data_IF_635845896234
#
_entry.id   IF_635845896234
#
_cell.length_a   1.000
_cell.length_b   1.000
_cell.length_c   1.000
_cell.angle_alpha   90.00
_cell.angle_beta   90.00
_cell.angle_gamma   90.00
#
_symmetry.space_group_name_H-M   'P 1'
#
loop_
_entity.id
_entity.type
_entity.pdbx_description
1 polymer ?
#
# COMPACT_ATOMS: atom_id res chain seq x y z
N UNK A 1 -52.27 25.03 4.87
CA UNK A 1 -51.94 25.13 5.98
C UNK A 1 -52.70 26.46 6.84
N UNK A 2 -52.74 26.41 7.38
CA UNK A 2 -52.99 27.29 8.31
C UNK A 2 -51.71 28.21 8.63
N UNK A 3 -52.14 29.98 8.89
CA UNK A 3 -50.77 30.97 8.61
C UNK A 3 -50.02 30.44 10.19
N UNK A 4 -50.19 29.95 11.34
CA UNK A 4 -49.11 29.39 11.83
C UNK A 4 -48.68 28.25 11.62
N UNK A 5 -49.18 27.02 10.97
CA UNK A 5 -47.99 26.15 10.29
C UNK A 5 -47.19 26.62 9.41
N UNK A 6 -47.30 27.48 8.58
CA UNK A 6 -46.37 28.14 7.63
C UNK A 6 -45.31 28.94 8.30
N UNK A 7 -45.70 29.53 8.92
CA UNK A 7 -44.85 30.22 10.15
C UNK A 7 -43.79 29.10 10.88
N UNK A 8 -44.03 28.28 10.93
CA UNK A 8 -43.61 27.34 12.13
C UNK A 8 -42.51 26.36 10.64
N UNK A 9 -43.19 26.09 9.77
CA UNK A 9 -41.84 25.59 9.03
C UNK A 9 -40.82 26.37 7.98
N UNK A 10 -41.28 27.60 8.17
CA UNK A 10 -40.22 28.64 7.98
C UNK A 10 -39.14 28.63 8.84
N UNK A 11 -39.77 28.93 10.13
CA UNK A 11 -38.60 28.17 11.41
C UNK A 11 -37.89 27.58 10.94
N UNK A 12 -38.06 26.21 11.04
CA UNK A 12 -37.01 24.86 10.76
C UNK A 12 -36.83 24.88 9.54
N UNK A 13 -36.91 25.30 8.17
CA UNK A 13 -36.17 25.67 7.43
C UNK A 13 -35.28 26.91 7.72
N UNK A 14 -35.26 28.00 8.42
CA UNK A 14 -33.79 28.65 9.10
C UNK A 14 -33.00 27.94 9.63
N UNK A 15 -33.91 27.35 10.67
CA UNK A 15 -33.23 26.22 11.86
C UNK A 15 -32.01 25.23 11.11
N UNK A 16 -32.10 24.54 10.16
CA UNK A 16 -31.62 23.71 9.19
C UNK A 16 -30.73 24.28 8.49
N UNK A 17 -30.93 25.36 8.06
CA UNK A 17 -30.59 26.46 7.11
C UNK A 17 -28.82 26.85 7.79
N UNK A 18 -28.98 27.36 8.91
CA UNK A 18 -28.41 27.70 9.82
C UNK A 18 -27.02 26.84 10.53
N UNK A 19 -28.05 25.54 10.83
CA UNK A 19 -27.08 24.14 11.22
C UNK A 19 -25.93 23.81 9.90
N UNK A 20 -26.78 24.17 9.31
CA UNK A 20 -25.95 23.32 7.93
C UNK A 20 -24.79 24.12 7.79
N UNK A 21 -24.97 25.70 7.89
CA UNK A 21 -24.02 26.71 7.32
C UNK A 21 -22.75 26.40 8.49
N UNK A 22 -23.30 26.88 10.14
CA UNK A 22 -22.47 26.33 11.36
C UNK A 22 -21.36 25.13 11.12
N UNK A 23 -22.17 23.98 10.59
CA UNK A 23 -21.17 22.66 9.96
C UNK A 23 -20.20 22.76 9.36
N UNK A 24 -20.67 23.26 8.83
CA UNK A 24 -19.85 23.71 7.18
C UNK A 24 -18.47 24.56 7.36
N UNK A 25 -18.70 25.59 8.27
CA UNK A 25 -17.95 26.90 8.99
C UNK A 25 -16.50 25.88 9.53
N UNK A 26 -17.55 25.07 10.40
CA UNK A 26 -16.75 24.38 11.30
C UNK A 26 -15.88 23.69 10.81
N UNK A 27 -15.91 22.18 9.68
CA UNK A 27 -15.43 22.10 8.66
C UNK A 27 -14.03 22.90 8.11
N UNK A 28 -14.29 23.89 7.92
CA UNK A 28 -13.65 24.79 6.91
C UNK A 28 -12.46 24.85 7.62
N UNK A 29 -12.98 25.37 9.21
CA UNK A 29 -12.45 25.83 9.99
C UNK A 29 -11.02 24.77 10.66
N UNK A 30 -11.65 23.99 10.70
CA UNK A 30 -10.71 21.97 10.76
C UNK A 30 -9.62 21.75 10.09
N UNK A 31 -10.48 22.22 9.18
CA UNK A 31 -9.35 22.11 7.09
C UNK A 31 -7.96 22.79 7.48
N UNK A 32 -8.09 24.04 7.79
CA UNK A 32 -7.09 24.85 7.75
C UNK A 32 -5.89 24.12 8.03
N UNK A 33 -4.82 23.86 7.52
CA UNK A 33 -3.50 23.38 7.25
C UNK A 33 -2.96 23.36 8.82
N UNK A 34 -2.91 24.26 9.26
CA UNK A 34 -1.85 23.97 10.89
C UNK A 34 -2.77 23.52 11.80
N UNK A 35 -3.90 23.59 11.99
CA UNK A 35 -5.17 23.02 12.60
C UNK A 35 -4.94 21.48 11.95
N UNK A 36 -5.47 21.01 10.62
CA UNK A 36 -5.00 19.57 10.45
C UNK A 36 -3.94 18.94 11.25
N UNK A 37 -2.81 19.82 10.91
CA UNK A 37 -1.49 19.19 11.23
C UNK A 37 -1.11 19.03 12.88
N UNK A 38 -1.70 19.97 13.61
CA UNK A 38 -1.87 19.79 14.81
C UNK A 38 -2.56 18.49 15.37
N UNK A 39 -4.15 18.45 15.07
CA UNK A 39 -5.17 17.98 15.70
C UNK A 39 -5.37 17.06 14.37
N UNK A 40 -4.72 15.93 14.21
CA UNK A 40 -4.90 14.86 12.89
C UNK A 40 -6.19 14.40 12.93
N UNK A 41 -6.22 13.77 14.39
CA UNK A 41 -7.05 12.59 14.64
C UNK A 41 -8.87 13.40 14.99
N UNK A 42 -9.02 14.65 15.17
CA UNK A 42 -9.67 15.28 15.33
C UNK A 42 -10.05 15.90 14.19
N UNK A 43 -9.59 16.24 13.19
CA UNK A 43 -10.01 17.08 12.29
C UNK A 43 -10.37 15.84 11.15
N UNK A 44 -10.02 14.48 11.07
CA UNK A 44 -10.63 13.24 10.59
C UNK A 44 -11.90 12.82 11.15
N UNK A 45 -12.16 13.23 12.62
CA UNK A 45 -13.25 12.78 13.11
C UNK A 45 -14.51 13.94 12.46
N UNK A 46 -13.97 15.18 12.93
CA UNK A 46 -14.99 16.05 12.59
C UNK A 46 -15.26 15.71 11.41
N UNK A 47 -14.62 15.86 10.59
CA UNK A 47 -15.04 15.96 8.88
C UNK A 47 -15.64 14.84 8.09
N UNK A 48 -15.56 13.73 9.07
CA UNK A 48 -16.10 12.23 9.11
C UNK A 48 -17.94 12.28 9.13
N UNK A 49 -17.65 12.93 10.98
CA UNK A 49 -19.37 12.43 11.82
C UNK A 49 -20.05 13.76 11.10
N UNK A 50 -19.49 14.81 10.95
CA UNK A 50 -20.25 16.49 10.39
C UNK A 50 -20.55 16.34 8.85
N UNK A 51 -19.49 15.88 8.05
CA UNK A 51 -20.04 15.62 6.71
C UNK A 51 -21.15 14.17 6.54
N UNK A 52 -21.21 13.33 7.52
CA UNK A 52 -22.79 12.69 7.39
C UNK A 52 -23.97 13.62 7.87
N UNK A 53 -23.92 14.36 8.79
CA UNK A 53 -24.86 15.35 9.65
C UNK A 53 -25.60 16.41 8.30
N UNK A 54 -24.38 16.88 8.03
CA UNK A 54 -24.50 17.83 6.81
C UNK A 54 -25.50 16.93 5.85
N UNK A 55 -25.27 15.81 5.50
CA UNK A 55 -26.04 15.20 4.16
C UNK A 55 -27.66 14.86 4.72
N UNK A 56 -27.15 14.92 5.76
CA UNK A 56 -28.74 14.31 6.56
C UNK A 56 -29.66 15.74 6.81
N UNK A 57 -28.98 16.50 7.35
CA UNK A 57 -29.52 18.09 7.34
C UNK A 57 -29.68 18.50 6.14
N UNK A 58 -28.95 18.37 4.67
CA UNK A 58 -29.75 18.30 3.47
C UNK A 58 -31.02 17.95 2.65
N UNK A 59 -31.04 16.68 3.27
CA UNK A 59 -32.09 15.85 3.18
C UNK A 59 -33.63 15.97 3.72
N UNK A 60 -33.09 16.63 5.12
CA UNK A 60 -34.33 17.79 5.88
C UNK A 60 -34.88 18.79 5.33
N UNK A 61 -33.81 19.64 4.72
CA UNK A 61 -33.34 20.95 4.06
C UNK A 61 -34.31 20.35 2.81
N UNK A 62 -34.50 19.43 1.64
CA UNK A 62 -35.03 19.58 0.85
C UNK A 62 -36.53 18.89 0.86
N UNK A 63 -36.78 18.39 2.01
CA UNK A 63 -37.88 17.69 2.68
C UNK A 63 -39.06 19.19 2.55
N UNK A 64 -38.38 19.77 3.70
CA UNK A 64 -38.98 20.93 4.39
C UNK A 64 -39.81 22.04 2.41
N UNK A 65 -38.61 22.63 2.33
CA UNK A 65 -38.48 22.87 1.09
C UNK A 65 -40.04 22.70 0.00
N UNK A 66 -39.57 21.15 -0.39
CA UNK A 66 -40.54 21.02 -1.15
C UNK A 66 -41.99 20.90 -0.12
N UNK A 67 -42.36 20.84 0.90
CA UNK A 67 -43.19 20.48 1.92
C UNK A 67 -43.98 21.80 1.55
N UNK A 68 -43.15 23.07 2.03
CA UNK A 68 -43.47 24.44 1.95
C UNK A 68 -44.26 24.75 0.32
N UNK A 69 -43.44 24.27 -0.78
CA UNK A 69 -43.28 24.53 -2.18
C UNK A 69 -44.83 23.96 -2.50
N UNK A 70 -44.67 22.72 -2.33
CA UNK A 70 -46.22 21.48 -3.39
C UNK A 70 -47.51 21.61 -1.93
N UNK A 71 -48.59 22.01 -3.01
CA UNK A 71 -49.98 21.93 -2.45
C UNK A 71 -50.43 20.95 -2.30
N UNK A 72 -50.24 19.74 -3.19
CA UNK A 72 -51.09 18.32 -3.15
C UNK A 72 -50.14 17.23 -2.97
N UNK A 73 -49.14 16.94 -3.64
CA UNK A 73 -48.80 15.46 -3.10
C UNK A 73 -47.06 16.41 -3.23
N UNK A 74 -46.20 15.85 -1.82
CA UNK A 74 -45.09 15.76 -1.67
C UNK A 74 -44.18 14.70 -2.70
N UNK A 75 -44.45 13.81 -2.75
CA UNK A 75 -43.52 12.88 -3.66
C UNK A 75 -43.58 13.52 -4.99
N UNK A 76 -44.64 13.41 -5.54
CA UNK A 76 -44.02 14.14 -7.35
C UNK A 76 -43.59 15.67 -7.23
N UNK A 77 -44.10 16.67 -6.18
CA UNK A 77 -42.54 17.89 -6.12
C UNK A 77 -41.29 17.06 -5.64
N UNK A 78 -41.20 15.86 -4.73
CA UNK A 78 -39.78 15.64 -4.54
C UNK A 78 -39.01 15.49 -5.84
N UNK A 79 -39.54 14.41 -6.35
CA UNK A 79 -39.49 14.00 -8.20
C UNK A 79 -39.05 15.28 -9.12
N UNK A 80 -39.81 16.25 -9.21
CA UNK A 80 -39.70 17.07 -10.18
C UNK A 80 -38.64 18.17 -9.45
N UNK A 81 -37.68 18.28 -8.09
CA UNK A 81 -36.99 19.24 -7.61
C UNK A 81 -35.31 18.70 -7.95
N UNK A 82 -34.85 19.29 -8.53
CA UNK A 82 -33.12 18.95 -9.33
C UNK A 82 -32.19 18.72 -8.08
N UNK A 83 -32.67 19.45 -6.74
CA UNK A 83 -31.50 19.52 -5.81
C UNK A 83 -32.26 18.00 -4.95
N UNK A 84 -33.34 17.18 -5.26
CA UNK A 84 -33.78 16.04 -4.66
C UNK A 84 -32.58 15.15 -5.65
N UNK A 85 -32.26 15.19 -6.92
CA UNK A 85 -31.82 14.05 -7.57
C UNK A 85 -30.18 14.19 -7.20
N UNK A 86 -29.55 15.46 -7.16
CA UNK A 86 -28.29 16.19 -6.96
C UNK A 86 -28.00 15.05 -5.38
N UNK A 87 -28.68 15.25 -4.79
CA UNK A 87 -28.85 14.81 -3.15
C UNK A 87 -28.78 13.33 -2.73
N UNK A 88 -29.43 12.99 -4.11
CA UNK A 88 -29.23 11.46 -4.45
C UNK A 88 -27.67 10.67 -4.99
N UNK A 89 -27.65 11.61 -6.09
CA UNK A 89 -26.11 11.18 -6.19
C UNK A 89 -25.42 10.97 -5.22
N UNK A 90 -25.17 12.42 -4.57
CA UNK A 90 -24.17 12.84 -3.37
C UNK A 90 -24.38 11.75 -2.50
N UNK A 91 -25.25 11.56 -2.39
CA UNK A 91 -25.27 10.21 -0.72
C UNK A 91 -25.30 9.39 -1.25
N UNK A 92 -25.27 8.54 -2.84
CA UNK A 92 -24.43 7.45 -3.45
C UNK A 92 -23.30 7.61 -3.37
N UNK A 93 -22.35 8.32 -3.97
CA UNK A 93 -21.10 8.72 -3.89
C UNK A 93 -20.53 8.78 -2.59
N UNK A 94 -20.88 9.33 -1.55
CA UNK A 94 -20.62 8.77 -0.32
C UNK A 94 -20.56 7.67 0.54
N UNK A 95 -21.89 6.91 -0.22
CA UNK A 95 -22.04 5.39 0.82
C UNK A 95 -20.93 4.39 -0.02
N UNK A 96 -20.81 4.79 -1.46
CA UNK A 96 -20.14 3.86 -2.51
C UNK A 96 -18.68 3.02 -2.08
N UNK A 97 -17.79 4.19 -1.65
CA UNK A 97 -16.59 3.98 -0.85
C UNK A 97 -16.74 2.40 0.11
N UNK A 98 -18.04 2.63 1.08
CA UNK A 98 -18.30 1.71 2.06
C UNK A 98 -19.14 0.70 1.50
N UNK A 99 -19.52 0.15 0.61
CA UNK A 99 -19.62 -0.38 0.01
C UNK A 99 -18.84 -1.73 -0.73
N UNK A 100 -17.69 -0.92 -0.53
CA UNK A 100 -16.55 -2.32 -0.61
C UNK A 100 -15.63 -2.72 0.34
N UNK A 101 -15.97 -2.11 1.72
CA UNK A 101 -15.64 -2.65 2.95
C UNK A 101 -16.03 -3.95 3.05
N UNK A 102 -14.54 -4.96 3.07
CA UNK A 102 -14.78 -6.50 3.32
C UNK A 102 -14.68 -6.98 4.00
N UNK A 103 -14.77 -7.96 5.14
CA UNK A 103 -14.19 -8.37 6.70
C UNK A 103 -13.27 -9.68 5.66
N UNK A 104 -12.16 -9.74 6.36
CA UNK A 104 -11.68 -10.89 5.33
C UNK A 104 -10.69 -12.12 6.53
N UNK A 105 -10.61 -13.26 6.18
CA UNK A 105 -9.75 -14.02 7.26
C UNK A 105 -8.41 -13.82 6.75
N UNK A 106 -7.57 -13.87 7.82
CA UNK A 106 -6.28 -13.25 7.42
C UNK A 106 -5.61 -14.49 8.72
N UNK A 107 -4.30 -14.90 8.06
CA UNK A 107 -3.31 -16.08 8.80
C UNK A 107 -2.35 -15.34 9.03
N UNK A 108 -2.02 -14.86 10.22
CA UNK A 108 -1.24 -14.13 11.35
C UNK A 108 0.16 -14.87 11.40
N UNK A 109 1.50 -14.55 10.82
CA UNK A 109 2.80 -14.99 11.03
C UNK A 109 3.63 -14.47 11.68
N UNK A 110 4.05 -14.48 12.97
CA UNK A 110 4.71 -13.75 13.94
C UNK A 110 6.24 -14.04 13.53
N UNK A 111 6.76 -12.65 12.60
CA UNK A 111 8.29 -12.97 12.62
C UNK A 111 9.00 -12.45 13.52
N UNK A 112 8.43 -11.08 14.35
CA UNK A 112 9.33 -10.99 15.75
C UNK A 112 8.56 -9.87 16.62
N UNK A 113 8.85 -9.62 18.04
CA UNK A 113 8.15 -8.51 18.83
C UNK A 113 7.73 -7.32 17.87
N UNK A 114 8.35 -7.03 16.93
CA UNK A 114 8.36 -5.80 15.98
C UNK A 114 7.69 -6.12 14.77
N UNK A 115 7.12 -7.35 14.28
CA UNK A 115 6.84 -7.35 12.78
C UNK A 115 6.08 -8.86 12.57
N UNK A 116 4.72 -8.96 12.44
CA UNK A 116 3.86 -9.90 11.86
C UNK A 116 3.70 -9.69 10.15
N UNK A 117 3.59 -10.42 9.88
CA UNK A 117 3.09 -11.13 8.27
C UNK A 117 2.14 -11.66 8.31
N UNK A 118 1.05 -10.72 7.55
CA UNK A 118 -0.58 -11.53 7.26
C UNK A 118 -0.70 -11.75 6.31
N UNK A 119 -1.34 -12.80 5.97
CA UNK A 119 -1.44 -13.70 4.49
C UNK A 119 -3.08 -13.35 4.18
N UNK A 120 -3.31 -13.21 2.96
CA UNK A 120 -4.76 -13.11 2.38
C UNK A 120 -4.61 -14.15 1.47
N UNK A 121 -5.81 -15.26 1.18
CA UNK A 121 -6.26 -16.03 -0.19
C UNK A 121 -7.36 -15.45 -1.15
N UNK A 122 -8.08 -14.67 -0.32
CA UNK A 122 -9.48 -14.24 -1.44
C UNK A 122 -9.15 -13.39 -2.82
N UNK A 123 -7.97 -13.20 -2.98
CA UNK A 123 -7.71 -12.82 -4.36
C UNK A 123 -6.22 -12.40 -4.09
N UNK A 124 -5.91 -12.50 -5.98
CA UNK A 124 -3.92 -12.02 -6.00
C UNK A 124 -4.44 -10.45 -6.78
N UNK A 125 -3.04 -10.18 -6.40
CA UNK A 125 -2.28 -8.61 -6.57
C UNK A 125 -1.25 -8.54 -7.16
N UNK A 126 -0.65 -7.57 -7.61
CA UNK A 126 0.84 -7.26 -8.51
C UNK A 126 1.57 -6.55 -7.65
N UNK A 127 2.64 -7.04 -8.49
CA UNK A 127 4.22 -5.92 -7.68
C UNK A 127 3.43 -3.96 -7.22
N UNK A 128 3.46 -3.84 -6.84
CA UNK A 128 3.71 -2.47 -6.53
C UNK A 128 2.54 -1.84 -5.88
N UNK A 129 1.53 -2.89 -5.48
CA UNK A 129 0.13 -2.81 -5.33
C UNK A 129 0.09 -2.13 -3.77
N UNK A 130 -1.18 -1.63 -3.27
CA UNK A 130 -0.71 -1.67 -1.72
C UNK A 130 -2.74 -1.90 -1.19
N UNK A 131 -2.60 -2.30 -0.30
CA UNK A 131 -3.84 -2.67 0.31
C UNK A 131 -4.15 -1.49 2.05
N UNK A 132 -5.60 -1.13 1.81
CA UNK A 132 -5.57 -0.77 3.04
C UNK A 132 -6.71 -1.26 3.84
N UNK A 133 -5.72 -1.57 4.76
CA UNK A 133 -6.45 -2.33 6.57
C UNK A 133 -6.56 -1.65 7.63
N UNK A 134 -8.01 -2.38 8.18
CA UNK A 134 -8.49 -1.76 9.51
C UNK A 134 -8.79 -2.39 10.23
N UNK A 135 -9.04 -2.74 11.90
CA UNK A 135 -9.94 -3.22 12.59
C UNK A 135 -11.06 -2.14 13.25
N UNK A 136 -11.18 -1.05 12.89
CA UNK A 136 -11.92 -0.37 13.34
C UNK A 136 -12.12 0.65 12.14
N UNK A 137 -13.03 0.32 10.87
CA UNK A 137 -13.38 0.95 9.65
C UNK A 137 -14.10 2.33 9.62
N UNK A 138 -14.83 2.40 10.72
CA UNK A 138 -15.07 3.96 11.12
C UNK A 138 -14.51 4.55 11.64
N UNK A 139 -12.69 4.07 12.39
CA UNK A 139 -12.59 5.43 12.66
C UNK A 139 -10.34 5.41 12.03
N UNK A 140 -9.87 4.13 11.59
CA UNK A 140 -8.60 4.56 11.27
C UNK A 140 -8.59 3.44 9.91
N UNK A 141 -7.60 3.92 8.90
CA UNK A 141 -7.16 2.97 8.06
C UNK A 141 -5.79 3.01 7.48
N UNK A 142 -5.48 1.87 7.29
CA UNK A 142 -3.45 2.15 7.15
C UNK A 142 -3.14 1.54 5.96
N UNK A 143 -2.59 1.94 5.02
CA UNK A 143 -1.68 1.40 4.25
C UNK A 143 -0.51 0.43 3.49
N UNK A 144 -0.63 -0.45 3.26
CA UNK A 144 0.41 -1.41 3.27
C UNK A 144 0.51 -1.65 2.14
N UNK A 145 1.89 -2.21 1.60
CA UNK A 145 2.01 -2.83 0.20
C UNK A 145 2.47 -3.85 0.38
N UNK A 146 1.64 -4.98 -0.95
CA UNK A 146 1.14 -6.57 -0.73
C UNK A 146 2.75 -6.97 -1.26
N UNK A 147 3.05 -8.11 -1.13
CA UNK A 147 3.65 -9.34 -1.40
C UNK A 147 2.90 -10.36 -2.22
N UNK A 148 2.41 -10.46 -3.55
CA UNK A 148 2.23 -11.52 -4.13
C UNK A 148 3.09 -12.82 -3.87
N UNK A 149 1.95 -13.67 -3.64
CA UNK A 149 2.38 -15.45 -3.28
C UNK A 149 2.96 -15.46 -5.04
N UNK A 150 3.85 -16.18 -5.10
CA UNK A 150 5.00 -16.62 -6.15
C UNK A 150 4.45 -17.79 -6.74
N UNK A 151 3.90 -17.41 -8.05
CA UNK A 151 3.11 -18.11 -8.92
C UNK A 151 4.34 -19.58 -9.72
N UNK A 152 4.08 -20.62 -9.08
CA UNK A 152 4.82 -21.52 -9.81
C UNK A 152 4.76 -21.86 -10.83
N UNK A 153 4.84 -21.86 -11.74
CA UNK A 153 4.28 -22.21 -13.26
C UNK A 153 4.41 -23.96 -12.79
N UNK A 154 3.12 -24.27 -12.75
CA UNK A 154 2.88 -25.87 -13.35
C UNK A 154 3.94 -26.27 -14.49
N UNK A 155 4.63 -26.97 -14.45
CA UNK A 155 5.78 -27.65 -15.25
C UNK A 155 4.32 -28.16 -16.49
N UNK A 156 3.99 -28.07 -18.04
CA UNK A 156 3.85 -28.48 -18.96
C UNK A 156 3.18 -30.29 -18.23
N UNK A 157 2.09 -30.54 -18.28
CA UNK A 157 2.25 -31.82 -18.26
C UNK A 157 2.18 -32.31 -19.56
N UNK A 158 3.63 -33.14 -19.85
CA UNK A 158 3.61 -33.39 -21.07
C UNK A 158 2.65 -34.45 -21.79
N UNK A 159 1.80 -34.70 -22.38
CA UNK A 159 1.06 -35.45 -22.41
C UNK A 159 1.88 -36.21 -23.19
N UNK A 160 2.21 -37.64 -22.22
CA UNK A 160 3.29 -38.82 -23.00
C UNK A 160 1.88 -39.28 -23.93
N UNK A 161 1.99 -39.22 -25.33
CA UNK A 161 0.86 -39.78 -26.31
C UNK A 161 1.63 -41.14 -25.91
N UNK A 162 0.92 -42.96 -25.92
CA UNK A 162 1.32 -43.58 -25.46
C UNK A 162 2.52 -44.54 -26.73
N UNK A 163 3.39 -45.04 -26.48
CA UNK A 163 3.90 -46.40 -26.63
C UNK A 163 4.60 -47.36 -25.77
N UNK A 164 3.87 -48.36 -26.14
CA UNK A 164 4.72 -49.64 -25.52
C UNK A 164 6.02 -49.80 -25.44
N UNK A 165 6.79 -50.65 -24.06
CA UNK A 165 7.79 -51.08 -24.23
C UNK A 165 8.74 -51.41 -22.68
N UNK A 166 8.73 -52.73 -21.98
CA UNK A 166 9.39 -53.56 -20.93
C UNK A 166 10.84 -52.70 -21.01
N UNK A 167 11.14 -51.98 -19.77
CA UNK A 167 12.53 -52.58 -18.87
C UNK A 167 11.91 -51.88 -17.46
N UNK A 168 12.78 -52.62 -16.53
CA UNK A 168 12.97 -52.79 -15.14
C UNK A 168 14.08 -52.06 -14.73
N UNK A 169 14.02 -50.59 -14.31
CA UNK A 169 15.17 -50.23 -13.15
C UNK A 169 14.40 -49.83 -11.83
N UNK A 170 15.05 -50.25 -11.05
CA UNK A 170 14.73 -49.22 -9.44
C UNK A 170 14.29 -48.20 -9.00
N UNK A 171 13.65 -48.39 -8.48
CA UNK A 171 13.10 -47.52 -7.38
C UNK A 171 14.20 -46.41 -7.14
N UNK A 172 13.70 -45.04 -7.61
CA UNK A 172 14.42 -44.24 -7.56
C UNK A 172 13.96 -43.30 -6.51
N UNK A 173 13.89 -43.43 -5.31
CA UNK A 173 13.27 -43.28 -4.33
C UNK A 173 13.72 -40.84 -3.86
N UNK A 174 12.00 -40.67 -5.23
CA UNK A 174 12.59 -38.61 -4.74
C UNK A 174 12.85 -38.62 -3.41
N UNK A 175 14.26 -38.00 -3.60
CA UNK A 175 14.53 -37.05 -2.52
C UNK A 175 13.60 -36.38 -2.29
N UNK A 176 12.63 -36.56 -1.53
CA UNK A 176 12.29 -34.92 -1.05
C UNK A 176 13.05 -34.41 -0.65
N UNK A 177 13.09 -32.98 -1.90
CA UNK A 177 14.19 -31.54 -1.31
C UNK A 177 13.58 -30.76 -0.31
N UNK A 178 13.33 -31.21 1.16
CA UNK A 178 12.38 -30.80 2.30
C UNK A 178 13.35 -29.85 2.88
N UNK A 179 14.17 -29.00 1.71
CA UNK A 179 15.33 -28.14 2.03
C UNK A 179 14.85 -26.90 1.46
N UNK A 180 13.81 -26.72 0.48
CA UNK A 180 13.30 -25.60 -0.31
C UNK A 180 11.87 -24.92 0.28
N UNK A 181 11.71 -24.13 0.55
CA UNK A 181 10.42 -23.33 1.16
C UNK A 181 9.92 -23.50 1.90
N UNK A 182 10.08 -23.32 3.19
CA UNK A 182 9.67 -23.07 4.74
C UNK A 182 9.53 -21.72 4.54
N UNK A 183 9.56 -20.83 3.58
CA UNK A 183 10.04 -19.20 4.46
C UNK A 183 9.40 -18.22 3.67
N UNK A 184 8.54 -18.62 2.45
CA UNK A 184 7.07 -17.88 1.94
C UNK A 184 5.89 -18.90 1.78
N UNK A 185 5.81 -19.12 3.00
CA UNK A 185 4.32 -19.88 3.64
C UNK A 185 3.64 -20.42 2.53
N UNK A 186 3.29 -19.79 1.73
CA UNK A 186 1.75 -19.40 0.64
C UNK A 186 2.59 -19.43 -0.69
N UNK A 187 3.79 -19.85 -1.27
CA UNK A 187 4.21 -19.62 -2.48
C UNK A 187 3.92 -20.78 -3.10
N UNK A 188 3.29 -19.91 -4.18
CA UNK A 188 2.13 -21.26 -5.42
C UNK A 188 1.01 -21.11 -5.25
N UNK A 189 0.08 -20.48 -3.92
CA UNK A 189 -1.12 -20.23 -3.40
C UNK A 189 -1.63 -19.44 -4.26
N UNK A 190 -3.11 -19.08 -4.13
CA UNK A 190 -3.90 -17.84 -4.49
C UNK A 190 -3.50 -16.70 -3.35
N UNK A 191 -3.37 -15.71 -3.46
CA UNK A 191 -3.29 -14.86 -2.38
C UNK A 191 -2.18 -13.74 -2.12
N UNK A 192 -1.70 -13.05 -1.50
CA UNK A 192 -0.59 -12.02 -0.88
C UNK A 192 -0.72 -12.05 0.47
N UNK A 193 0.73 -11.70 0.82
CA UNK A 193 0.93 -11.03 2.28
C UNK A 193 1.26 -9.78 1.97
N UNK A 194 1.28 -9.43 3.82
CA UNK A 194 1.24 -7.89 4.10
C UNK A 194 2.20 -7.67 5.44
N UNK A 195 3.49 -7.21 5.13
CA UNK A 195 4.18 -7.28 6.50
C UNK A 195 3.83 -5.77 7.24
N UNK A 196 3.48 -6.15 7.99
CA UNK A 196 3.43 -5.35 9.57
C UNK A 196 4.30 -5.05 10.22
N UNK A 197 5.34 -4.19 10.50
CA UNK A 197 6.10 -3.65 11.38
C UNK A 197 5.89 -2.36 12.42
N UNK A 198 6.48 -2.58 13.44
CA UNK A 198 5.99 -1.28 14.68
C UNK A 198 6.34 -0.26 14.35
N UNK A 199 5.33 0.61 14.36
CA UNK A 199 5.44 2.33 14.00
C UNK A 199 4.69 3.04 14.87
N UNK A 200 3.68 2.47 15.24
CA UNK A 200 2.43 3.17 16.10
C UNK A 200 1.56 2.09 17.32
N UNK A 201 0.65 3.10 17.40
CA UNK A 201 -0.35 2.16 18.26
C UNK A 201 -1.25 1.40 17.85
N UNK A 202 -1.72 1.43 16.35
CA UNK A 202 -2.37 0.35 15.97
C UNK A 202 -1.64 -0.73 15.22
N UNK A 203 -0.43 -0.80 14.73
CA UNK A 203 0.23 -1.72 14.41
C UNK A 203 1.12 -2.46 15.55
N UNK A 204 1.37 -1.73 16.43
CA UNK A 204 1.56 -2.42 17.95
C UNK A 204 0.57 -3.47 18.51
N UNK A 205 -0.55 -2.78 18.49
CA UNK A 205 -1.68 -3.78 18.95
C UNK A 205 -1.97 -4.74 17.87
N UNK A 206 -1.60 -5.00 16.56
CA UNK A 206 -2.29 -5.62 15.18
C UNK A 206 -0.59 -6.77 15.91
N UNK A 207 0.46 -6.41 16.03
CA UNK A 207 1.52 -7.05 16.39
C UNK A 207 1.57 -8.25 17.24
N UNK A 208 0.91 -7.01 18.58
CA UNK A 208 0.95 -7.97 19.98
C UNK A 208 -0.65 -9.25 20.26
N UNK A 209 -1.88 -8.77 19.46
CA UNK A 209 -2.69 -9.58 19.12
C UNK A 209 -3.03 -10.03 17.74
N UNK A 210 -2.07 -10.46 17.02
CA UNK A 210 -2.80 -10.66 15.77
C UNK A 210 -4.07 -11.03 15.61
N UNK A 211 -5.01 -10.86 14.43
CA UNK A 211 -6.62 -10.54 14.01
C UNK A 211 -6.69 -12.14 13.20
N UNK A 212 -7.34 -12.76 13.53
CA UNK A 212 -7.98 -14.15 12.82
C UNK A 212 -8.83 -13.06 11.52
N UNK A 213 -9.18 -12.22 11.39
CA UNK A 213 -10.11 -11.57 10.86
C UNK A 213 -9.66 -9.95 10.79
N UNK A 214 -9.58 -9.05 9.65
CA UNK A 214 -9.62 -7.75 9.27
C UNK A 214 -10.22 -7.09 8.04
N UNK A 215 -10.71 -5.93 7.99
CA UNK A 215 -11.03 -5.03 7.02
C UNK A 215 -10.14 -4.93 6.30
N UNK A 216 -10.46 -5.19 4.70
CA UNK A 216 -10.12 -4.56 3.62
C UNK A 216 -11.04 -3.57 3.12
N UNK A 217 -10.48 -1.98 3.03
CA UNK A 217 -11.27 -0.93 2.22
C UNK A 217 -10.69 -0.91 1.08
N UNK A 218 -11.68 -0.74 0.27
CA UNK A 218 -11.54 -0.53 -1.08
C UNK A 218 -10.73 -1.43 -2.18
N UNK A 219 -10.27 -0.97 -3.42
CA UNK A 219 -9.53 -2.10 -4.39
C UNK A 219 -8.22 -1.41 -3.87
N UNK A 220 -7.28 -2.66 -4.51
CA UNK A 220 -5.72 -2.91 -4.26
C UNK A 220 -5.43 -1.29 -5.56
N UNK A 221 -4.36 -0.29 -4.83
CA UNK A 221 -4.23 0.71 -5.86
C UNK A 221 -2.77 0.38 -5.93
N UNK A 222 -2.19 0.49 -7.14
CA UNK A 222 -0.98 1.00 -7.17
C UNK A 222 0.04 1.92 -7.09
N UNK A 223 0.85 1.98 -6.12
CA UNK A 223 1.76 3.11 -5.31
C UNK A 223 3.01 3.15 -6.16
N UNK A 224 4.33 3.66 -5.45
CA UNK A 224 5.57 4.12 -6.47
C UNK A 224 6.37 3.09 -6.93
N UNK A 225 6.44 2.11 -6.05
CA UNK A 225 7.39 0.48 -6.87
C UNK A 225 6.61 0.25 -8.19
N UNK A 226 5.42 0.48 -8.42
CA UNK A 226 4.80 0.29 -10.04
C UNK A 226 6.08 0.94 -11.48
N UNK A 227 6.21 1.90 -10.48
CA UNK A 227 7.40 2.82 -11.26
C UNK A 227 8.58 2.39 -11.68
N UNK A 228 8.90 1.38 -10.48
CA UNK A 228 10.28 0.95 -10.82
C UNK A 228 10.02 -0.01 -12.07
N UNK A 229 9.32 -0.56 -12.39
CA UNK A 229 9.38 -1.41 -13.71
C UNK A 229 9.29 -0.65 -14.88
N UNK A 230 9.24 0.55 -14.61
CA UNK A 230 9.30 1.19 -16.26
C UNK A 230 10.80 1.53 -16.35
N UNK A 231 11.97 1.09 -15.49
CA UNK A 231 13.46 1.94 -15.53
C UNK A 231 14.26 0.32 -15.25
N UNK A 232 14.69 -0.05 -16.45
CA UNK A 232 15.53 -1.26 -16.28
C UNK A 232 17.70 -0.69 -16.72
N UNK A 233 17.70 -0.66 -15.84
CA UNK A 233 17.84 -0.94 -14.25
C UNK A 233 17.50 0.41 -13.53
N UNK A 234 17.11 -0.16 -12.22
CA UNK A 234 17.11 1.03 -11.31
C UNK A 234 17.78 0.52 -9.83
N UNK A 235 17.92 1.59 -8.91
CA UNK A 235 18.55 1.32 -7.55
C UNK A 235 17.39 1.28 -6.66
N UNK A 236 17.14 0.43 -6.31
CA UNK A 236 15.69 0.52 -5.42
C UNK A 236 16.27 0.79 -3.69
N UNK A 237 16.02 1.65 -3.33
CA UNK A 237 16.49 2.24 -1.44
C UNK A 237 15.01 2.41 -0.63
N UNK A 238 15.38 1.27 0.48
CA UNK A 238 14.11 1.04 1.36
C UNK A 238 14.79 1.34 3.14
N UNK A 239 13.67 1.74 3.48
CA UNK A 239 13.90 1.80 5.04
C UNK A 239 12.77 0.59 5.70
N UNK A 240 13.16 -0.11 6.69
CA UNK A 240 12.22 -0.39 8.28
C UNK A 240 11.19 -1.69 6.77
N UNK A 241 10.23 -1.51 7.15
CA UNK A 241 9.15 -2.48 6.37
C UNK A 241 8.88 -1.44 4.77
N UNK A 242 9.46 -0.28 4.50
CA UNK A 242 9.64 -0.02 3.31
C UNK A 242 10.26 -1.08 2.02
N UNK A 243 11.03 -2.33 2.89
CA UNK A 243 11.15 -3.28 1.93
C UNK A 243 9.93 -4.02 1.28
N UNK A 244 9.10 -4.12 1.77
CA UNK A 244 8.00 -5.56 1.94
C UNK A 244 7.06 -4.96 0.33
N UNK A 245 6.77 -3.65 0.13
CA UNK A 245 6.88 -3.75 -1.54
C UNK A 245 7.75 -3.98 -2.54
N UNK A 246 8.84 -3.59 -2.20
CA UNK A 246 9.91 -4.03 -2.75
C UNK A 246 10.21 -5.76 -3.16
N UNK A 247 9.90 -6.12 -1.96
CA UNK A 247 9.72 -7.76 -2.08
C UNK A 247 9.03 -7.76 -3.42
N UNK A 248 7.76 -7.62 -3.21
CA UNK A 248 6.52 -7.29 -4.71
C UNK A 248 7.04 -7.50 -5.92
N UNK A 249 7.76 -6.66 -6.14
CA UNK A 249 9.19 -6.49 -7.98
C UNK A 249 9.67 -7.67 -8.01
N UNK A 250 10.40 -8.52 -6.85
CA UNK A 250 11.64 -8.94 -6.85
C UNK A 250 10.78 -10.60 -6.68
N UNK A 251 9.26 -11.12 -6.34
CA UNK A 251 9.17 -12.20 -6.14
C UNK A 251 8.31 -11.80 -7.71
N UNK A 252 7.54 -10.88 -8.11
CA UNK A 252 6.90 -11.30 -9.42
C UNK A 252 7.69 -10.82 -10.65
N UNK A 253 8.87 -10.09 -10.58
CA UNK A 253 9.92 -10.33 -11.73
C UNK A 253 11.56 -10.15 -11.26
N UNK A 254 11.52 -11.59 -11.01
CA UNK A 254 13.14 -12.10 -10.33
C UNK A 254 14.05 -11.63 -11.41
N UNK A 255 13.65 -11.55 -12.80
CA UNK A 255 15.14 -10.81 -13.26
C UNK A 255 15.30 -9.82 -13.84
N UNK A 256 14.32 -8.90 -13.16
CA UNK A 256 14.26 -7.54 -13.13
C UNK A 256 15.70 -6.99 -12.38
N UNK A 257 16.29 -6.47 -13.25
CA UNK A 257 17.32 -5.83 -13.05
C UNK A 257 17.47 -4.52 -12.09
N UNK A 258 18.16 -4.76 -10.95
CA UNK A 258 18.00 -3.90 -9.73
C UNK A 258 19.28 -3.64 -8.66
N UNK A 259 19.65 -2.99 -8.30
CA UNK A 259 20.46 -2.61 -6.82
C UNK A 259 19.81 -2.30 -5.80
N UNK A 260 19.96 -2.78 -4.51
CA UNK A 260 19.31 -3.00 -3.29
C UNK A 260 19.94 -1.76 -2.35
N UNK A 261 19.71 -1.05 -1.83
CA UNK A 261 20.12 -0.53 -0.78
C UNK A 261 18.91 -0.87 0.61
N UNK A 262 18.96 -1.29 1.50
CA UNK A 262 18.04 -1.57 2.62
C UNK A 262 19.07 -1.03 4.06
N UNK A 263 18.20 -0.39 4.90
CA UNK A 263 18.57 0.42 5.85
C UNK A 263 17.45 0.09 6.98
N UNK A 264 18.03 -0.80 7.85
CA UNK A 264 16.95 -1.32 9.01
C UNK A 264 17.38 -1.28 10.45
N UNK A 265 16.50 -1.48 11.64
CA UNK A 265 17.34 -1.88 12.85
C UNK A 265 16.93 -3.57 12.74
N UNK A 266 18.38 -4.47 13.17
CA UNK A 266 18.19 -5.88 13.30
C UNK A 266 17.78 -6.32 12.31
N UNK A 267 17.49 -6.47 10.74
CA UNK A 267 17.15 -6.80 10.05
C UNK A 267 16.93 -8.37 9.89
N UNK A 268 17.90 -9.28 10.13
CA UNK A 268 17.36 -11.00 10.71
C UNK A 268 16.54 -11.34 11.62
N UNK A 269 16.70 -10.36 12.52
CA UNK A 269 15.84 -10.25 14.04
C UNK A 269 14.86 -10.10 13.61
N UNK A 270 14.47 -8.99 12.84
CA UNK A 270 13.24 -8.61 13.01
C UNK A 270 12.01 -8.94 11.67
N UNK A 271 12.79 -9.34 10.53
CA UNK A 271 12.34 -9.59 9.57
C UNK A 271 12.69 -11.15 8.96
N UNK A 272 13.65 -12.19 9.34
CA UNK A 272 13.67 -13.62 9.55
C UNK A 272 15.30 -13.37 8.02
N UNK A 273 15.96 -14.68 8.77
CA UNK A 273 16.94 -14.96 7.03
C UNK A 273 16.54 -15.15 5.74
N UNK A 274 15.59 -15.49 5.43
CA UNK A 274 14.64 -15.81 4.50
C UNK A 274 14.69 -14.28 3.68
N UNK A 275 14.35 -13.22 3.94
CA UNK A 275 14.21 -12.08 3.73
C UNK A 275 15.28 -11.86 3.07
N UNK A 276 16.56 -11.87 3.67
CA UNK A 276 17.60 -11.45 3.45
C UNK A 276 18.39 -12.35 2.36
N UNK A 277 18.31 -13.71 2.22
CA UNK A 277 18.56 -14.28 0.68
C UNK A 277 17.49 -14.19 -0.18
N UNK A 278 16.78 -14.27 -0.05
CA UNK A 278 15.98 -13.17 -1.29
C UNK A 278 16.67 -11.93 -1.71
N UNK A 279 16.97 -11.28 -0.85
CA UNK A 279 17.40 -9.77 -1.42
C UNK A 279 19.06 -10.13 -2.04
N UNK A 280 19.56 -11.05 -1.35
CA UNK A 280 20.84 -11.53 -1.72
C UNK A 280 20.58 -12.32 -2.93
N UNK A 281 19.65 -12.71 -3.35
CA UNK A 281 19.30 -13.47 -4.86
C UNK A 281 19.00 -12.82 -5.87
N UNK A 282 18.11 -11.52 -5.46
CA UNK A 282 17.82 -10.48 -6.13
C UNK A 282 19.15 -9.49 -6.65
N UNK A 283 19.88 -9.16 -6.02
CA UNK A 283 21.33 -8.97 -6.21
C UNK A 283 22.30 -9.22 -5.02
N UNK A 284 23.49 -9.77 -5.27
CA UNK A 284 24.19 -10.35 -4.97
C UNK A 284 25.25 -9.42 -4.14
N UNK A 285 24.89 -8.28 -4.71
CA UNK A 285 26.04 -6.57 -4.03
C UNK A 285 24.92 -5.92 -3.13
N UNK A 286 23.57 -6.54 -2.95
CA UNK A 286 22.87 -5.82 -1.85
C UNK A 286 23.16 -5.29 -1.04
N UNK A 287 23.46 -4.15 -0.70
CA UNK A 287 23.96 -3.03 0.33
C UNK A 287 22.68 -3.23 1.87
N UNK A 288 22.89 -4.02 2.62
CA UNK A 288 22.22 -4.00 4.00
C UNK A 288 22.83 -3.82 4.94
N UNK A 289 22.16 -2.60 5.58
CA UNK A 289 22.47 -1.41 6.83
C UNK A 289 22.06 -2.36 7.72
N UNK A 290 22.66 -2.57 8.65
CA UNK A 290 22.18 -3.24 10.40
C UNK A 290 22.43 -1.44 11.25
N UNK A 291 21.67 -1.09 11.25
CA UNK A 291 21.91 0.01 12.07
C UNK A 291 21.83 -0.26 13.47
N UNK A 292 21.30 -1.35 14.37
CA UNK A 292 21.78 -1.80 15.32
C UNK A 292 23.26 -2.36 16.25
N UNK A 293 23.95 -2.54 15.12
CA UNK A 293 25.18 -2.59 15.31
C UNK A 293 26.01 -1.63 15.79
N UNK A 294 25.81 -0.41 15.11
CA UNK A 294 26.50 0.62 14.70
C UNK A 294 27.22 1.10 16.82
N UNK A 295 26.62 0.48 17.94
CA UNK A 295 26.98 1.28 19.28
C UNK A 295 26.75 2.61 19.09
N UNK A 296 27.34 3.27 20.35
CA UNK A 296 27.08 5.11 20.37
C UNK A 296 27.48 6.10 19.68
N UNK A 297 28.62 5.89 18.67
CA UNK A 297 29.04 6.70 18.04
C UNK A 297 28.19 6.35 16.34
N UNK A 298 27.97 5.47 16.34
CA UNK A 298 27.24 4.89 14.63
C UNK A 298 26.68 6.25 14.52
N UNK A 299 26.85 6.86 13.40
CA UNK A 299 26.24 8.04 12.47
C UNK A 299 25.04 7.14 11.47
N UNK A 300 24.17 7.40 11.28
CA UNK A 300 23.12 6.65 10.37
C UNK A 300 23.90 7.08 8.97
N UNK A 301 24.24 6.18 7.68
CA UNK A 301 24.85 6.44 6.59
C UNK A 301 23.59 7.45 6.05
N UNK A 302 24.07 8.46 5.13
CA UNK A 302 23.45 9.37 4.54
C UNK A 302 22.72 8.73 3.12
N UNK A 303 22.24 8.09 2.78
CA UNK A 303 21.07 7.46 2.44
C UNK A 303 21.35 8.31 0.80
N UNK A 304 21.42 9.65 0.78
CA UNK A 304 21.85 10.46 -0.15
C UNK A 304 22.73 10.29 -1.22
N UNK A 305 24.11 10.50 -0.03
CA UNK A 305 25.46 10.13 -0.54
C UNK A 305 25.91 8.78 -0.86
N UNK A 306 24.92 7.47 -0.05
CA UNK A 306 24.75 6.15 -0.86
C UNK A 306 24.39 6.30 -1.89
N UNK A 307 23.06 6.03 -2.40
CA UNK A 307 22.20 5.91 -3.36
C UNK A 307 22.69 6.81 -4.45
N UNK A 308 23.24 8.26 -4.54
CA UNK A 308 24.20 8.79 -5.51
C UNK A 308 25.44 7.64 -5.79
N UNK A 309 26.40 7.39 -4.92
CA UNK A 309 27.37 6.66 -5.59
C UNK A 309 26.83 5.61 -5.90
N UNK A 310 25.96 4.56 -5.39
CA UNK A 310 25.51 3.36 -6.25
C UNK A 310 24.99 3.77 -7.96
N UNK A 311 24.36 4.68 -7.55
CA UNK A 311 24.07 5.42 -8.93
C UNK A 311 25.11 5.93 -9.99
N UNK A 312 25.54 6.51 -9.19
CA UNK A 312 26.93 7.02 -10.48
C UNK A 312 28.28 5.79 -10.71
N UNK A 313 28.20 5.34 -9.91
CA UNK A 313 29.10 3.85 -10.20
C UNK A 313 28.43 3.08 -11.23
N UNK A 314 27.41 2.56 -11.36
CA UNK A 314 26.39 2.45 -12.49
C UNK A 314 26.72 3.30 -13.97
N UNK A 315 27.31 4.57 -13.63
CA UNK A 315 27.30 4.98 -15.09
C UNK A 315 28.40 4.97 -16.00
N UNK A 316 29.38 4.34 -15.00
CA UNK A 316 30.60 4.26 -16.19
C UNK A 316 32.24 5.30 -15.63
N UNK A 317 32.02 5.70 -15.20
CA UNK A 317 33.63 6.19 -14.34
C UNK A 317 34.02 6.68 -13.11
N UNK A 318 34.18 5.66 -12.88
CA UNK A 318 35.69 5.50 -10.98
C UNK A 318 36.35 4.20 -11.42
N UNK A 319 37.24 5.00 -10.96
CA UNK A 319 38.30 4.19 -10.67
C UNK A 319 38.16 2.44 -9.95
N UNK A 320 37.44 2.41 -9.59
CA UNK A 320 36.75 0.95 -9.28
C UNK A 320 35.35 0.80 -9.65
N UNK A 321 35.76 -0.02 -11.00
CA UNK A 321 34.43 -0.21 -11.47
C UNK A 321 33.53 -1.23 -10.79
N UNK A 322 32.41 -0.87 -10.79
CA UNK A 322 31.49 -1.82 -10.67
C UNK A 322 31.28 -2.61 -12.01
N UNK A 323 31.31 -3.90 -12.02
CA UNK A 323 31.04 -4.28 -13.19
C UNK A 323 29.59 -3.89 -13.80
N UNK A 324 29.06 -3.32 -15.04
CA UNK A 324 27.46 -3.22 -15.60
C UNK A 324 26.93 -4.43 -14.83
N UNK A 325 25.59 -4.44 -14.80
CA UNK A 325 24.55 -5.76 -14.19
C UNK A 325 25.09 -6.54 -15.52
N UNK A 326 25.66 -7.73 -14.58
CA UNK A 326 26.17 -8.59 -15.58
C UNK A 326 24.47 -9.57 -16.51
N UNK A 327 25.04 -9.52 -17.47
CA UNK A 327 23.80 -10.02 -18.66
C UNK A 327 23.36 -11.29 -17.53
N UNK A 328 21.70 -11.03 -17.13
CA UNK A 328 20.98 -11.88 -16.69
C UNK A 328 20.27 -12.69 -17.75
N UNK A 329 20.47 -13.88 -17.80
CA UNK A 329 19.59 -14.87 -18.18
C UNK A 329 17.89 -14.66 -18.23
N UNK A 330 17.44 -14.29 -18.82
CA UNK A 330 15.85 -13.87 -18.56
C UNK A 330 15.10 -15.63 -18.16
N UNK A 331 13.94 -15.71 -18.01
CA UNK A 331 13.03 -16.57 -18.17
C UNK A 331 13.07 -17.37 -19.22
N UNK A 332 13.59 -16.90 -20.70
CA UNK A 332 13.58 -17.78 -21.65
C UNK A 332 15.07 -18.19 -22.45
N UNK A 333 16.00 -17.91 -21.32
CA UNK A 333 17.45 -17.94 -21.68
C UNK A 333 18.06 -17.01 -22.50
N UNK A 334 17.55 -16.34 -22.69
CA UNK A 334 19.17 -15.20 -23.53
C UNK A 334 18.69 -14.00 -22.25
N UNK A 335 20.61 -13.82 -23.12
CA UNK A 335 21.14 -13.04 -21.89
C UNK A 335 20.33 -11.53 -22.31
N UNK A 336 19.90 -11.05 -21.46
CA UNK A 336 20.20 -9.20 -21.41
C UNK A 336 21.21 -8.37 -21.27
N UNK A 337 22.42 -8.15 -22.35
CA UNK A 337 22.84 -6.91 -21.39
C UNK A 337 22.51 -5.60 -20.60
N UNK A 338 22.63 -5.43 -19.39
CA UNK A 338 22.10 -4.35 -18.11
C UNK A 338 22.71 -3.14 -18.20
N UNK A 339 21.96 -2.56 -19.04
CA UNK A 339 22.64 -1.26 -19.11
C UNK A 339 23.21 0.02 -17.81
N UNK A 340 23.39 1.26 -17.67
CA UNK A 340 23.53 1.77 -17.11
C UNK A 340 21.72 2.30 -16.02
N UNK A 341 21.88 2.63 -14.72
CA UNK A 341 21.04 2.60 -13.94
C UNK A 341 20.00 3.93 -14.50
N UNK A 342 18.89 3.82 -14.70
CA UNK A 342 18.22 5.04 -15.35
C UNK A 342 17.18 5.27 -14.07
N UNK A 343 17.08 5.40 -13.13
CA UNK A 343 16.40 6.06 -11.61
C UNK A 343 16.86 5.16 -10.74
N UNK A 344 16.44 5.82 -9.33
CA UNK A 344 16.30 5.58 -8.14
C UNK A 344 14.76 5.91 -7.57
N UNK A 345 14.60 4.27 -6.69
CA UNK A 345 13.49 4.10 -6.46
C UNK A 345 13.13 4.24 -4.84
N UNK A 346 12.94 4.99 -3.91
CA UNK A 346 12.72 5.12 -2.88
C UNK A 346 11.53 5.06 -1.77
N UNK A 347 11.27 4.09 -0.91
CA UNK A 347 10.19 3.44 -0.11
C UNK A 347 11.23 4.03 1.49
N UNK A 348 10.23 4.87 1.94
CA UNK A 348 10.99 5.50 3.33
C UNK A 348 9.97 6.10 3.87
N UNK A 349 10.08 6.57 5.86
CA UNK A 349 9.47 7.79 5.91
C UNK A 349 9.24 9.31 5.16
N UNK A 350 8.25 9.56 5.37
CA UNK A 350 7.99 10.96 4.48
C UNK A 350 9.37 12.24 4.34
N UNK A 351 10.32 12.34 5.85
CA UNK A 351 11.24 13.39 5.97
C UNK A 351 12.09 12.74 4.95
N UNK A 352 12.97 11.26 5.42
CA UNK A 352 13.88 10.55 4.87
C UNK A 352 13.62 10.34 2.88
N UNK A 353 12.10 10.12 2.73
CA UNK A 353 11.99 10.08 0.92
C UNK A 353 11.56 11.35 0.54
N UNK A 354 11.36 12.66 1.29
CA UNK A 354 11.63 14.17 0.35
C UNK A 354 13.31 14.27 0.57
N UNK A 355 14.13 13.98 1.69
CA UNK A 355 15.04 14.31 1.74
C UNK A 355 16.22 13.55 0.13
N UNK A 356 15.82 12.40 0.32
CA UNK A 356 16.61 11.44 -0.83
C UNK A 356 16.19 12.20 -2.03
N UNK A 357 14.34 12.19 -2.54
CA UNK A 357 14.20 12.34 -3.61
C UNK A 357 14.91 14.28 -4.16
N UNK A 358 14.53 15.19 -3.63
CA UNK A 358 15.10 16.23 -3.63
C UNK A 358 16.63 16.12 -3.81
N UNK A 359 17.73 15.63 -2.77
CA UNK A 359 19.23 15.72 -3.25
C UNK A 359 19.02 14.59 -4.57
N UNK A 360 18.99 13.99 -5.01
CA UNK A 360 19.07 12.89 -6.33
C UNK A 360 18.74 13.96 -7.44
N UNK A 361 17.43 14.57 -6.94
CA UNK A 361 16.80 15.68 -8.40
C UNK A 361 18.22 16.94 -8.64
N UNK A 362 18.34 17.15 -7.80
CA UNK A 362 19.30 18.26 -7.28
C UNK A 362 20.75 17.66 -8.11
N UNK A 363 21.16 16.71 -8.44
CA UNK A 363 22.02 16.24 -9.25
C UNK A 363 21.86 15.80 -10.52
N UNK A 364 20.95 15.74 -10.90
CA UNK A 364 20.58 15.25 -12.31
C UNK A 364 19.98 13.80 -12.39
N UNK A 365 19.78 13.02 -11.23
CA UNK A 365 19.53 11.75 -11.29
C UNK A 365 17.66 11.46 -10.73
N UNK A 366 16.89 11.36 -11.86
CA UNK A 366 16.13 10.44 -11.62
C UNK A 366 15.71 9.90 -10.58
N UNK A 367 14.73 10.46 -9.44
CA UNK A 367 14.43 9.75 -8.46
C UNK A 367 13.09 9.69 -8.19
N UNK A 368 12.15 8.95 -7.19
CA UNK A 368 10.64 8.69 -6.97
C UNK A 368 10.80 8.12 -5.90
N UNK A 369 10.06 8.64 -5.00
CA UNK A 369 9.08 8.41 -3.99
C UNK A 369 7.84 8.34 -3.78
N UNK A 370 7.82 7.85 -2.43
CA UNK A 370 5.80 7.45 -2.23
C UNK A 370 5.40 8.74 -1.43
N UNK A 371 3.92 8.94 -2.40
CA UNK A 371 3.01 10.55 -2.24
C UNK A 371 2.94 10.47 -0.44
N UNK A 372 3.53 11.27 0.07
CA UNK A 372 2.55 11.22 1.70
C UNK A 372 1.47 12.57 1.75
N UNK A 373 0.25 12.24 1.33
CA UNK A 373 -0.91 13.42 1.43
C UNK A 373 -1.31 13.25 2.67
N UNK A 374 -0.78 12.77 3.79
CA UNK A 374 -1.06 13.58 5.36
C UNK A 374 -0.99 14.91 5.95
#
# INVERSE_FOLDING_TARGET
MTTAEEGMVKGYIYLVSYSILALLVSMLATAWPEFRRRLHNWFEGVHRFMGWTVVALFWAQVLLLTYEASSEDLGMGLVESPNFWMLVVITGLVVYPWTRLRLRKVEAEVLSSHCVKLNFDYRDVYYGQAVKLTDSPLRETHGFGVIPHPYTPKTPITEQTGSSGSSMVSVEKERKTDKQTKGLSHAGEKGYSVIVSKAGDWTSKIIANPPTHIYTRGTPQFGVMRVAGLFEPCVIVATGSGIAPCLSLFVQKPDHPVRIIWSTKSPLQTYGQEIIDLLYATDPRAIIIDTSKGGPKFKRPDLVKLAYRVWEKSQGEGPEHYPRLESRTNSTGREKAVGKCEAVVIISNQKLTKKVVYGLESRGVPAFGALFDS
#
